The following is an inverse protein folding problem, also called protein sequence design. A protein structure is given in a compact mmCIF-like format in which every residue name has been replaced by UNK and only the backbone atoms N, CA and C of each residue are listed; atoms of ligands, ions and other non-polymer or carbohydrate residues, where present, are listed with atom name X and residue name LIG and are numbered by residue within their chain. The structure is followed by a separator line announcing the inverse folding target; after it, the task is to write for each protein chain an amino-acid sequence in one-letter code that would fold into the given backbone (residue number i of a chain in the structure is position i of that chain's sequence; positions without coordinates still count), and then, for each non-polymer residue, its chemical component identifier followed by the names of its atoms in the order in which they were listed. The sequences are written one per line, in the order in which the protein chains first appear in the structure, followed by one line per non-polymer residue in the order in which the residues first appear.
data_IF_687885250636
#
_entry.id   IF_687885250636
#
_cell.length_a   1.000
_cell.length_b   1.000
_cell.length_c   1.000
_cell.angle_alpha   90.00
_cell.angle_beta   90.00
_cell.angle_gamma   90.00
#
_symmetry.space_group_name_H-M   'P 1'
#
loop_
_entity.id
_entity.type
_entity.pdbx_description
1 polymer ?
#
# COMPACT_ATOMS: atom_id res chain seq x y z
N UNK A 1 9.19 20.09 -11.26
CA UNK A 1 10.44 19.20 -9.91
C UNK A 1 9.57 19.22 -8.92
N UNK A 2 8.68 19.68 -8.33
CA UNK A 2 7.94 19.78 -7.28
C UNK A 2 7.41 18.26 -6.85
N UNK A 3 6.97 17.92 -8.11
CA UNK A 3 5.71 16.77 -8.48
C UNK A 3 6.98 15.57 -7.79
N UNK A 4 8.39 15.24 -8.86
CA UNK A 4 8.91 14.26 -8.76
C UNK A 4 9.63 14.01 -7.35
N UNK A 5 10.14 15.22 -6.74
CA UNK A 5 10.24 14.91 -5.11
C UNK A 5 9.22 14.47 -4.63
N UNK A 6 8.26 14.84 -4.40
CA UNK A 6 7.05 14.24 -3.60
C UNK A 6 6.90 13.05 -3.52
N UNK A 7 7.07 12.56 -4.94
CA UNK A 7 6.45 10.73 -5.16
C UNK A 7 8.06 10.12 -4.91
N UNK A 8 9.14 10.68 -5.20
CA UNK A 8 10.48 10.12 -4.82
C UNK A 8 10.57 9.93 -3.67
N UNK A 9 10.16 10.79 -2.62
CA UNK A 9 10.19 10.63 -1.31
C UNK A 9 9.31 10.26 -0.13
N UNK A 10 8.05 9.84 -1.12
CA UNK A 10 7.05 8.97 -1.00
C UNK A 10 7.44 7.96 -0.77
N UNK A 11 7.99 7.39 -1.79
CA UNK A 11 8.49 6.23 -2.23
C UNK A 11 9.45 5.77 -1.32
N UNK A 12 10.49 6.11 -1.15
CA UNK A 12 11.38 5.64 -0.20
C UNK A 12 10.48 5.48 1.25
N UNK A 13 10.01 6.39 2.12
CA UNK A 13 9.62 6.74 3.11
C UNK A 13 8.62 5.57 3.51
N UNK A 14 7.68 5.46 2.05
CA UNK A 14 6.26 3.93 2.33
C UNK A 14 7.24 3.02 2.27
N UNK A 15 8.47 2.46 1.70
CA UNK A 15 8.92 1.14 2.34
C UNK A 15 9.08 0.78 3.62
N UNK A 16 9.79 1.92 4.14
CA UNK A 16 10.55 1.46 5.52
C UNK A 16 8.68 1.78 6.94
N UNK A 17 7.87 2.36 5.90
CA UNK A 17 7.09 2.58 7.15
C UNK A 17 6.17 1.16 6.78
N UNK A 18 6.19 0.76 5.63
CA UNK A 18 5.24 -0.54 5.74
C UNK A 18 5.46 -1.84 5.96
N UNK A 19 6.83 -1.42 6.11
CA UNK A 19 7.86 -3.06 7.00
C UNK A 19 7.30 -3.27 8.33
N UNK A 20 7.55 -1.65 8.97
CA UNK A 20 7.48 -1.68 10.32
C UNK A 20 5.49 -2.28 11.14
N UNK A 21 4.74 -1.79 9.95
CA UNK A 21 3.12 -1.87 10.19
C UNK A 21 2.42 -3.21 9.77
N UNK A 22 3.29 -4.19 8.61
CA UNK A 22 2.30 -4.92 7.63
C UNK A 22 3.67 -6.65 7.88
N UNK A 23 4.88 -6.21 9.01
CA UNK A 23 5.61 -7.30 8.94
C UNK A 23 5.92 -7.49 7.39
N UNK A 24 6.15 -6.68 6.45
CA UNK A 24 6.36 -7.41 5.08
C UNK A 24 6.31 -6.19 4.03
N UNK A 25 7.44 -6.25 2.96
CA UNK A 25 7.88 -5.56 2.17
C UNK A 25 7.63 -6.01 0.85
N UNK A 26 7.13 -4.98 0.48
CA UNK A 26 6.19 -4.86 -1.20
C UNK A 26 7.52 -5.23 -1.96
N UNK A 27 7.89 -6.21 -3.35
CA UNK A 27 8.56 -6.06 -4.18
C UNK A 27 8.69 -4.77 -5.01
N UNK A 28 7.69 -3.82 -4.62
CA UNK A 28 7.87 -2.92 -5.51
C UNK A 28 6.75 -1.91 -4.85
N UNK A 29 7.32 -0.53 -4.98
CA UNK A 29 6.09 0.43 -4.65
C UNK A 29 6.42 1.81 -5.76
N UNK A 30 4.80 2.05 -6.31
CA UNK A 30 5.16 2.95 -7.48
C UNK A 30 3.85 4.09 -6.72
N UNK A 31 4.18 5.21 -6.97
CA UNK A 31 3.41 6.54 -6.70
C UNK A 31 3.24 7.56 -7.75
N UNK A 32 2.76 7.91 -7.68
CA UNK A 32 1.73 8.84 -9.14
C UNK A 32 1.26 9.92 -8.95
N UNK A 33 1.61 11.01 -8.81
CA UNK A 33 0.84 12.35 -8.59
C UNK A 33 0.07 13.24 -9.59
N UNK A 34 -1.60 12.83 -9.56
CA UNK A 34 -2.05 13.21 -10.46
C UNK A 34 -3.12 14.57 -10.32
N UNK A 35 -2.81 15.69 -10.70
CA UNK A 35 -2.97 16.64 -9.72
C UNK A 35 -2.91 16.99 -8.49
N UNK A 36 -4.00 16.92 -7.66
CA UNK A 36 -3.88 16.68 -6.15
C UNK A 36 -4.08 15.15 -5.58
N UNK A 37 -4.18 14.04 -6.60
CA UNK A 37 -4.51 12.62 -6.23
C UNK A 37 -3.17 12.15 -6.20
N UNK A 38 -2.35 11.59 -5.16
CA UNK A 38 -1.37 10.51 -4.94
C UNK A 38 -2.22 9.21 -5.08
N UNK A 39 -1.70 8.39 -5.80
CA UNK A 39 -2.18 7.32 -6.14
C UNK A 39 -0.72 6.54 -6.04
N UNK A 40 -0.66 5.54 -4.69
CA UNK A 40 0.07 4.33 -4.57
C UNK A 40 -0.14 2.86 -4.96
N UNK A 41 0.40 2.06 -5.40
CA UNK A 41 0.32 1.05 -6.15
C UNK A 41 1.89 0.16 -5.49
N UNK A 42 1.35 -0.82 -4.41
CA UNK A 42 2.03 -2.01 -3.76
C UNK A 42 2.32 -3.15 -4.55
N UNK A 43 3.45 -3.70 -5.07
CA UNK A 43 3.56 -4.96 -5.66
C UNK A 43 3.57 -5.69 -4.74
N UNK A 44 3.70 -7.15 -4.95
CA UNK A 44 4.32 -8.75 -4.31
C UNK A 44 4.50 -8.26 -2.97
N UNK A 45 3.17 -7.73 -2.17
CA UNK A 45 2.72 -7.84 -0.85
C UNK A 45 2.67 -9.09 -0.22
N UNK A 46 1.87 -9.73 -1.19
CA UNK A 46 1.68 -11.74 -0.37
C UNK A 46 3.50 -11.83 -0.32
N UNK A 47 3.35 -12.55 0.89
CA UNK A 47 4.25 -13.31 0.97
C UNK A 47 4.51 -14.73 0.66
N UNK A 48 5.65 -15.56 0.60
CA UNK A 48 5.27 -17.01 -0.48
C UNK A 48 4.63 -17.74 -0.01
N UNK A 49 4.12 -17.77 1.32
CA UNK A 49 3.31 -19.27 2.04
C UNK A 49 1.39 -18.37 1.61
N UNK A 50 1.45 -17.30 1.66
CA UNK A 50 0.25 -16.61 1.28
C UNK A 50 0.24 -16.86 0.19
N UNK A 51 0.75 -16.55 -0.81
CA UNK A 51 0.71 -16.91 -2.43
C UNK A 51 1.20 -18.55 -2.57
N UNK A 52 1.30 -19.12 -1.87
CA UNK A 52 0.90 -21.02 -2.17
C UNK A 52 0.04 -21.07 -1.70
N UNK A 53 -1.21 -20.46 -0.70
CA UNK A 53 -2.50 -20.85 0.77
C UNK A 53 -3.09 -20.42 -0.60
N UNK A 54 -3.08 -19.26 -2.03
CA UNK A 54 -3.79 -18.72 -2.41
C UNK A 54 -4.53 -20.01 -3.69
N UNK A 55 -3.32 -20.46 -4.47
CA UNK A 55 -2.98 -20.97 -5.17
C UNK A 55 -3.18 -22.45 -5.05
N UNK A 56 -3.57 -22.83 -3.54
CA UNK A 56 -3.54 -24.49 -3.52
C UNK A 56 -5.11 -24.53 -3.01
N UNK A 57 -5.39 -23.92 -2.37
CA UNK A 57 -7.19 -23.35 -2.02
C UNK A 57 -7.78 -23.61 -3.48
N UNK A 58 -9.00 -24.25 -3.07
CA UNK A 58 -10.02 -24.12 -4.34
C UNK A 58 -10.29 -22.33 -4.42
N UNK A 59 -10.91 -22.54 -5.69
CA UNK A 59 -10.57 -21.00 -6.59
C UNK A 59 -11.44 -19.96 -5.69
N UNK A 60 -13.15 -20.37 -5.24
CA UNK A 60 -13.59 -19.38 -4.46
C UNK A 60 -12.51 -18.93 -3.01
N UNK A 61 -12.60 -20.06 -2.18
CA UNK A 61 -11.50 -19.41 -1.46
C UNK A 61 -10.38 -18.63 -1.40
N UNK A 62 -9.58 -18.91 -2.32
CA UNK A 62 -8.71 -18.16 -2.55
C UNK A 62 -8.60 -17.16 -3.10
N UNK A 63 -9.43 -16.38 -3.59
CA UNK A 63 -10.50 -14.86 -3.78
C UNK A 63 -10.20 -14.60 -2.65
N UNK A 64 -11.59 -15.10 -1.80
CA UNK A 64 -12.04 -14.56 -0.67
C UNK A 64 -10.86 -14.43 0.45
N UNK A 65 -9.50 -14.85 0.61
CA UNK A 65 -8.52 -14.77 1.10
C UNK A 65 -8.08 -13.64 0.84
N UNK A 66 -7.72 -13.63 -0.22
CA UNK A 66 -7.18 -12.43 -1.36
C UNK A 66 -7.95 -11.25 -0.66
N UNK A 67 -9.05 -11.20 -0.99
CA UNK A 67 -9.91 -9.95 -0.62
C UNK A 67 -9.50 -9.41 0.83
N UNK A 68 -9.67 -10.42 1.94
CA UNK A 68 -9.99 -10.31 3.15
C UNK A 68 -8.25 -9.73 3.40
N UNK A 69 -6.95 -10.57 2.82
CA UNK A 69 -5.81 -9.96 2.90
C UNK A 69 -5.76 -8.48 2.65
N UNK A 70 -6.03 -8.31 1.48
CA UNK A 70 -6.31 -6.66 0.91
C UNK A 70 -6.42 -5.74 1.78
N UNK A 71 -8.06 -6.13 2.52
CA UNK A 71 -9.10 -5.13 3.15
C UNK A 71 -8.40 -5.21 4.64
N UNK A 72 -7.66 -5.80 4.87
CA UNK A 72 -6.86 -5.75 6.63
C UNK A 72 -5.59 -5.16 6.22
N UNK A 73 -4.80 -4.99 5.19
CA UNK A 73 -3.84 -4.33 5.13
C UNK A 73 -3.97 -2.95 4.52
N UNK A 74 -5.19 -2.34 4.08
CA UNK A 74 -5.81 -1.07 3.89
C UNK A 74 -5.80 -0.44 4.95
N UNK A 75 -6.77 -1.25 5.66
CA UNK A 75 -7.83 -0.68 7.04
C UNK A 75 -6.36 -0.37 8.20
N UNK A 76 -5.58 -1.47 8.27
CA UNK A 76 -4.67 -1.35 9.51
C UNK A 76 -3.63 -0.53 9.29
N UNK A 77 -3.49 0.06 8.05
CA UNK A 77 -2.18 1.02 7.29
C UNK A 77 -3.02 2.39 7.24
N UNK A 78 -4.39 2.55 7.24
CA UNK A 78 -4.50 3.87 7.02
C UNK A 78 -4.39 4.95 7.58
N UNK A 79 -4.46 5.13 8.87
CA UNK A 79 -3.74 6.15 9.96
C UNK A 79 -2.51 6.34 9.60
N UNK A 80 -1.11 5.34 9.21
CA UNK A 80 0.02 5.57 9.39
C UNK A 80 0.28 6.38 7.70
N UNK A 81 -0.61 5.99 6.67
CA UNK A 81 -0.42 6.40 5.41
C UNK A 81 -0.73 8.06 5.19
N UNK A 82 -1.91 8.42 6.12
CA UNK A 82 -2.29 9.72 6.41
C UNK A 82 -1.17 10.42 6.90
N UNK A 83 -1.10 10.30 8.02
CA UNK A 83 0.68 10.60 8.34
C UNK A 83 1.49 10.74 7.64
N UNK A 84 2.12 9.51 6.68
CA UNK A 84 2.43 9.48 6.22
C UNK A 84 2.97 10.64 4.63
N UNK A 85 1.77 10.65 4.38
CA UNK A 85 1.16 11.78 3.36
C UNK A 85 1.71 12.93 3.75
N UNK A 86 0.86 13.06 4.96
CA UNK A 86 0.87 14.55 5.62
C UNK A 86 2.57 14.76 6.35
N UNK A 87 3.07 14.16 6.04
CA UNK A 87 4.89 14.33 6.89
C UNK A 87 5.62 14.63 5.42
N UNK A 88 5.49 14.07 4.09
CA UNK A 88 5.90 14.34 2.87
C UNK A 88 5.34 15.65 2.67
N UNK A 89 3.89 15.72 1.93
CA UNK A 89 3.43 17.15 1.71
C UNK A 89 3.08 18.34 2.66
N UNK A 90 3.37 18.11 3.75
CA UNK A 90 3.09 18.98 4.55
C UNK A 90 0.69 19.49 5.08
N UNK A 91 0.48 18.21 3.82
CA UNK A 91 -0.97 18.64 3.65
C UNK A 91 -2.04 17.63 4.58
N UNK A 92 -2.89 17.41 5.01
CA UNK A 92 -3.28 16.07 5.33
C UNK A 92 -4.38 15.84 4.44
N UNK A 93 -4.17 14.32 3.96
CA UNK A 93 -5.30 13.97 3.19
C UNK A 93 -6.68 13.81 3.64
N UNK A 94 -7.46 13.98 2.59
CA UNK A 94 -8.90 14.68 2.25
C UNK A 94 -9.66 13.45 2.52
N UNK A 95 -9.43 12.04 1.86
CA UNK A 95 -9.43 11.13 1.64
C UNK A 95 -8.57 10.06 1.59
N UNK A 96 -9.13 8.61 1.82
CA UNK A 96 -7.79 7.65 1.49
C UNK A 96 -8.77 6.29 0.59
N UNK A 97 -8.61 6.05 -0.16
CA UNK A 97 -9.18 4.56 -0.18
C UNK A 97 -8.64 3.69 -0.99
N UNK A 98 -8.59 1.85 -0.90
CA UNK A 98 -8.04 1.19 -1.49
C UNK A 98 -8.87 0.75 -3.00
N UNK A 99 -7.75 0.18 -3.20
CA UNK A 99 -9.21 -0.21 -4.46
C UNK A 99 -8.75 -2.19 -4.76
N UNK A 100 -10.20 -2.45 -4.44
CA UNK A 100 -10.62 -3.98 -3.77
C UNK A 100 -10.28 -4.93 -5.42
#
# INVERSE_FOLDING_TARGET
MVNSAIVHHFRTAAVRKWWAIAGRRPKDIRAYLIGDLLMVRLEGVLTAAEQHLVLTLPAEKGRDLLKQVRTQLIETARPTLESLVHNVTGIKPRSLHGLY
#
